data_IF_027053172239
#
_entry.id   IF_027053172239
#
_cell.length_a   1.000
_cell.length_b   1.000
_cell.length_c   1.000
_cell.angle_alpha   90.00
_cell.angle_beta   90.00
_cell.angle_gamma   90.00
#
_symmetry.space_group_name_H-M   'P 1'
#
loop_
_entity.id
_entity.type
_entity.pdbx_description
1 polymer ?
#
# COMPACT_ATOMS: atom_id res chain seq x y z
N UNK A 1 22.46 16.58 4.51
CA UNK A 1 21.91 17.30 5.77
C UNK A 1 22.58 15.88 6.55
N UNK A 2 21.94 14.17 6.36
CA UNK A 2 22.55 13.00 7.11
C UNK A 2 21.30 12.64 8.25
N UNK A 3 20.43 13.40 8.11
CA UNK A 3 18.96 13.03 8.67
C UNK A 3 18.59 11.56 8.41
N UNK A 4 18.84 10.78 7.27
CA UNK A 4 18.67 10.00 6.48
C UNK A 4 17.16 9.95 5.85
N UNK A 5 16.71 11.27 5.60
CA UNK A 5 15.56 11.24 4.09
C UNK A 5 16.10 11.77 3.11
N UNK A 6 15.13 11.98 1.85
CA UNK A 6 16.08 12.57 1.01
C UNK A 6 15.40 13.63 0.30
N UNK A 7 14.44 14.14 0.94
CA UNK A 7 13.57 15.49 0.42
C UNK A 7 14.19 16.53 0.50
N UNK A 8 15.11 17.03 1.30
CA UNK A 8 15.55 17.99 2.43
C UNK A 8 17.01 18.74 1.14
N UNK A 9 16.94 20.31 1.28
CA UNK A 9 17.17 21.36 0.85
C UNK A 9 18.83 21.05 0.62
N UNK A 10 19.80 20.64 -0.15
CA UNK A 10 21.08 20.49 -0.72
C UNK A 10 21.32 18.91 -0.39
N UNK A 11 20.14 17.97 -0.03
CA UNK A 11 20.79 16.60 0.14
C UNK A 11 20.72 16.04 -1.49
N UNK A 12 19.43 16.46 -2.00
CA UNK A 12 18.97 15.94 -3.60
C UNK A 12 20.04 16.69 -4.63
N UNK A 13 21.00 15.52 -4.97
CA UNK A 13 21.79 16.30 -6.31
C UNK A 13 21.67 15.32 -7.13
N UNK A 14 20.40 16.40 -8.07
CA UNK A 14 20.25 15.71 -9.37
C UNK A 14 21.59 15.66 -10.40
N UNK A 15 22.14 14.17 -10.79
CA UNK A 15 23.11 14.24 -11.82
C UNK A 15 22.74 13.67 -12.98
N UNK A 16 22.41 14.78 -14.25
CA UNK A 16 22.31 14.55 -15.46
C UNK A 16 22.73 14.02 -16.38
N UNK A 17 23.30 13.10 -17.07
CA UNK A 17 24.25 12.91 -17.56
C UNK A 17 23.77 13.40 -18.84
N UNK A 18 25.01 14.17 -19.45
CA UNK A 18 24.56 14.60 -21.50
C UNK A 18 25.26 14.15 -22.29
N UNK A 19 25.42 13.11 -21.93
CA UNK A 19 26.48 11.62 -22.46
C UNK A 19 25.41 11.16 -23.79
N UNK A 20 24.14 11.79 -24.12
CA UNK A 20 23.59 11.78 -25.55
C UNK A 20 24.13 12.49 -26.33
N UNK A 21 25.33 12.00 -26.78
CA UNK A 21 26.44 13.18 -27.84
C UNK A 21 25.36 12.77 -29.40
N UNK A 22 24.26 12.59 -29.47
CA UNK A 22 23.43 12.59 -30.38
C UNK A 22 22.40 13.85 -30.20
N UNK A 23 22.77 14.93 -29.43
CA UNK A 23 21.87 16.39 -29.47
C UNK A 23 19.69 15.98 -29.12
N UNK A 24 19.87 14.74 -28.59
CA UNK A 24 18.84 14.56 -28.31
C UNK A 24 17.82 15.72 -27.17
N UNK A 25 16.67 16.24 -26.95
CA UNK A 25 16.32 17.16 -26.35
C UNK A 25 15.86 16.82 -24.84
N UNK A 26 16.38 17.58 -24.10
CA UNK A 26 16.17 17.03 -22.30
C UNK A 26 15.01 17.05 -22.02
N UNK A 27 14.97 15.13 -21.78
CA UNK A 27 13.32 14.83 -20.78
C UNK A 27 13.03 16.10 -19.86
N UNK A 28 11.40 16.32 -19.98
CA UNK A 28 11.16 17.40 -18.83
C UNK A 28 10.84 16.40 -17.69
N UNK A 29 11.13 16.09 -16.93
CA UNK A 29 11.13 15.09 -15.79
C UNK A 29 9.58 15.77 -15.23
N UNK A 30 8.47 15.46 -14.83
CA UNK A 30 7.35 15.43 -14.46
C UNK A 30 6.88 14.44 -13.06
N UNK A 31 7.68 13.84 -12.86
CA UNK A 31 7.58 12.93 -11.23
C UNK A 31 8.82 12.32 -11.19
N UNK A 32 9.11 11.67 -9.81
CA UNK A 32 10.00 10.86 -9.55
C UNK A 32 9.31 10.22 -8.13
N UNK A 33 9.48 9.03 -8.45
CA UNK A 33 9.27 7.82 -6.99
C UNK A 33 10.12 6.41 -6.88
N UNK A 34 9.79 6.25 -5.26
CA UNK A 34 10.73 5.33 -5.35
C UNK A 34 10.21 4.08 -4.52
N UNK A 35 10.17 3.00 -4.29
CA UNK A 35 9.62 2.03 -4.04
C UNK A 35 10.72 1.60 -2.90
N UNK A 36 9.75 0.90 -2.25
CA UNK A 36 10.46 0.69 -0.47
C UNK A 36 11.45 -0.88 -0.96
N UNK A 37 11.59 -1.26 -2.32
CA UNK A 37 13.11 -2.03 -2.04
C UNK A 37 13.82 -0.97 -3.08
N UNK A 38 14.22 0.67 -3.00
CA UNK A 38 14.66 1.49 -3.67
C UNK A 38 15.02 1.42 -5.38
N UNK A 39 13.89 0.98 -6.03
CA UNK A 39 13.55 1.16 -7.20
C UNK A 39 12.53 2.44 -7.61
N UNK A 40 13.76 3.19 -8.45
CA UNK A 40 13.04 4.38 -8.54
C UNK A 40 12.75 4.50 -9.67
N UNK A 41 11.23 5.42 -9.79
CA UNK A 41 10.54 5.17 -10.82
C UNK A 41 10.38 6.99 -11.76
N UNK A 42 10.98 7.40 -12.88
CA UNK A 42 11.18 8.92 -13.33
C UNK A 42 10.37 8.87 -14.43
N UNK A 43 9.52 9.43 -14.53
CA UNK A 43 8.17 10.28 -15.42
C UNK A 43 9.05 11.19 -16.33
N UNK A 44 9.43 10.82 -17.47
CA UNK A 44 9.88 11.65 -18.88
C UNK A 44 8.87 11.69 -19.75
N UNK A 45 9.04 13.85 -19.91
CA UNK A 45 7.74 13.71 -21.36
C UNK A 45 9.61 14.24 -22.67
N UNK A 46 9.48 13.74 -23.27
CA UNK A 46 9.73 14.47 -24.74
C UNK A 46 9.46 16.03 -24.75
N UNK A 47 10.75 16.80 -25.03
CA UNK A 47 10.56 17.96 -24.39
C UNK A 47 9.54 18.75 -25.98
N UNK A 48 8.73 19.61 -25.79
CA UNK A 48 8.47 20.64 -26.89
C UNK A 48 8.72 21.40 -27.43
N UNK A 49 8.50 22.23 -28.36
CA UNK A 49 7.04 21.41 -29.36
C UNK A 49 7.44 20.37 -30.19
N UNK A 50 6.26 19.23 -29.58
CA UNK A 50 5.71 18.27 -30.51
C UNK A 50 4.49 19.29 -31.38
N UNK A 51 5.01 19.59 -32.56
CA UNK A 51 4.11 20.74 -33.28
C UNK A 51 2.87 19.88 -33.70
N UNK A 52 2.81 18.26 -33.09
CA UNK A 52 1.54 17.38 -33.37
C UNK A 52 1.40 16.75 -32.03
N UNK A 53 0.35 16.68 -31.65
CA UNK A 53 0.53 15.77 -30.27
C UNK A 53 0.62 14.77 -31.60
N UNK A 54 0.93 13.80 -31.18
CA UNK A 54 1.11 12.30 -31.76
C UNK A 54 -0.06 11.33 -31.57
N UNK A 55 -0.91 10.76 -31.95
CA UNK A 55 -1.67 9.49 -31.39
C UNK A 55 -1.43 9.41 -30.46
N UNK A 56 -0.14 8.81 -29.91
CA UNK A 56 0.55 7.85 -29.37
C UNK A 56 1.31 8.94 -28.13
N UNK A 57 1.14 9.43 -26.94
CA UNK A 57 1.55 10.12 -26.21
C UNK A 57 2.83 10.45 -25.70
N UNK A 58 3.88 11.01 -25.50
CA UNK A 58 5.48 11.01 -25.49
C UNK A 58 5.54 11.29 -24.11
N UNK A 59 5.03 10.00 -23.06
CA UNK A 59 4.77 9.85 -21.83
C UNK A 59 6.17 8.54 -21.51
N UNK A 60 7.25 8.86 -21.04
CA UNK A 60 8.27 7.71 -21.12
C UNK A 60 8.15 7.39 -19.23
N UNK A 61 8.11 5.98 -19.40
CA UNK A 61 8.38 5.36 -17.24
C UNK A 61 9.40 5.15 -17.84
N UNK A 62 10.68 5.99 -16.40
CA UNK A 62 12.38 4.91 -16.49
C UNK A 62 11.52 4.29 -15.11
N UNK A 63 12.10 2.89 -15.34
CA UNK A 63 12.96 2.22 -13.79
C UNK A 63 14.08 2.17 -13.70
N UNK A 64 14.80 2.53 -12.76
CA UNK A 64 16.21 2.47 -12.39
C UNK A 64 16.35 1.78 -11.27
N UNK A 65 16.98 0.28 -11.07
CA UNK A 65 16.85 -0.62 -9.83
C UNK A 65 18.44 -0.81 -10.01
N UNK A 66 18.91 -0.58 -8.98
CA UNK A 66 20.51 -1.42 -8.37
C UNK A 66 20.49 -2.86 -8.49
N UNK A 67 20.84 -3.42 -9.70
CA UNK A 67 21.06 -4.68 -9.69
C UNK A 67 22.03 -5.42 -9.10
N UNK A 68 23.25 -4.74 -9.51
CA UNK A 68 24.59 -5.44 -9.17
C UNK A 68 25.26 -4.88 -7.30
N UNK A 69 24.61 -4.39 -6.84
CA UNK A 69 24.80 -4.31 -6.28
C UNK A 69 25.98 -2.58 -5.49
N UNK A 70 26.07 -2.08 -6.36
CA UNK A 70 27.07 -0.98 -6.94
C UNK A 70 27.14 0.24 -6.62
N UNK A 71 25.67 0.59 -5.79
CA UNK A 71 24.80 1.80 -5.52
C UNK A 71 24.66 3.27 -6.65
N UNK A 72 24.20 2.40 -7.38
CA UNK A 72 24.04 3.40 -8.48
C UNK A 72 22.93 1.99 -10.03
N UNK A 73 22.22 2.72 -10.81
CA UNK A 73 21.02 2.28 -11.64
C UNK A 73 21.26 2.64 -13.04
N UNK A 74 22.87 2.57 -13.14
CA UNK A 74 23.04 3.71 -14.44
C UNK A 74 23.74 2.64 -15.45
N UNK A 75 23.78 1.38 -15.32
CA UNK A 75 24.69 0.30 -15.82
C UNK A 75 23.91 -0.25 -16.74
N UNK A 76 24.38 -0.81 -17.98
CA UNK A 76 23.69 -1.47 -18.79
C UNK A 76 23.09 -2.62 -18.33
N UNK A 77 21.97 -2.86 -17.92
CA UNK A 77 20.49 -3.32 -18.26
C UNK A 77 19.90 -3.10 -17.06
N UNK A 78 20.38 -1.97 -16.01
CA UNK A 78 19.88 -2.02 -15.04
C UNK A 78 18.78 -0.53 -15.15
N UNK A 79 18.59 0.16 -16.31
CA UNK A 79 17.55 0.91 -16.49
C UNK A 79 16.89 0.21 -17.61
N UNK A 80 15.87 0.08 -17.38
CA UNK A 80 14.75 -0.37 -17.85
C UNK A 80 13.69 0.75 -18.84
N UNK A 81 13.04 1.10 -19.67
CA UNK A 81 12.46 2.20 -20.38
C UNK A 81 11.47 1.67 -21.03
N UNK A 82 10.49 2.02 -20.62
CA UNK A 82 9.04 1.78 -21.40
C UNK A 82 8.20 2.77 -22.05
N UNK A 83 7.60 2.63 -23.09
CA UNK A 83 7.08 3.95 -23.35
C UNK A 83 5.30 3.87 -23.04
N UNK A 84 4.88 5.03 -22.36
CA UNK A 84 3.45 4.83 -21.92
C UNK A 84 2.45 5.53 -23.05
N UNK A 85 2.06 4.57 -23.81
CA UNK A 85 0.64 5.07 -24.65
C UNK A 85 -0.05 5.71 -23.70
N UNK A 86 -0.52 7.07 -23.36
CA UNK A 86 -1.73 7.41 -22.86
C UNK A 86 -2.83 6.95 -23.39
N UNK A 87 -3.27 6.68 -24.44
CA UNK A 87 -3.96 6.35 -25.15
C UNK A 87 -4.37 4.85 -25.11
N UNK A 88 -3.67 3.99 -24.96
CA UNK A 88 -4.11 2.25 -24.63
C UNK A 88 -4.51 2.31 -23.82
N UNK A 89 -5.76 2.43 -23.15
CA UNK A 89 -6.49 1.86 -22.48
C UNK A 89 -7.10 0.18 -22.83
N UNK A 90 -6.22 -0.39 -22.57
CA UNK A 90 -6.34 -1.90 -22.83
C UNK A 90 -5.28 -2.42 -22.63
N UNK A 91 -5.25 -4.55 -22.61
CA UNK A 91 -5.00 -5.07 -21.96
C UNK A 91 -3.43 -4.96 -22.80
N UNK A 92 -2.16 -4.31 -23.38
CA UNK A 92 -1.53 -4.13 -23.35
C UNK A 92 -0.40 -4.92 -22.70
N UNK A 93 1.04 -5.01 -22.71
CA UNK A 93 2.00 -5.51 -21.52
C UNK A 93 2.52 -4.14 -21.10
N UNK A 94 1.19 -3.86 -20.14
CA UNK A 94 1.58 -3.32 -18.93
C UNK A 94 3.11 -4.05 -18.28
N UNK A 95 3.52 -3.33 -17.96
CA UNK A 95 5.20 -3.93 -16.59
C UNK A 95 3.99 -4.87 -15.92
N UNK A 96 4.32 -6.18 -16.07
CA UNK A 96 4.39 -7.43 -14.62
C UNK A 96 4.86 -6.18 -13.30
N UNK A 97 3.82 -5.21 -13.13
CA UNK A 97 4.15 -5.18 -11.56
C UNK A 97 4.01 -5.98 -10.73
N UNK A 98 4.91 -5.95 -9.93
CA UNK A 98 4.74 -7.00 -9.18
C UNK A 98 3.41 -6.97 -8.24
N UNK A 99 3.20 -8.07 -7.97
CA UNK A 99 1.76 -7.91 -7.13
C UNK A 99 1.42 -7.52 -6.45
N UNK A 100 1.89 -6.76 -5.84
CA UNK A 100 1.52 -5.45 -4.93
C UNK A 100 1.82 -3.85 -5.22
N UNK A 101 1.60 -3.36 -6.25
CA UNK A 101 2.22 -2.11 -6.20
C UNK A 101 1.06 -1.57 -7.54
N UNK A 102 0.02 -0.60 -6.94
CA UNK A 102 -0.96 -0.09 -7.72
C UNK A 102 -0.75 0.47 -8.65
N UNK A 103 -1.88 0.41 -9.85
CA UNK A 103 -1.79 1.33 -11.30
C UNK A 103 -0.92 2.11 -10.97
N UNK A 104 -0.02 2.82 -12.21
CA UNK A 104 0.74 4.14 -12.13
C UNK A 104 -0.53 4.76 -13.15
N UNK A 105 -1.41 5.31 -12.22
CA UNK A 105 -2.08 6.59 -13.27
C UNK A 105 -1.53 7.43 -13.21
N UNK A 106 -0.91 8.62 -14.55
CA UNK A 106 -0.22 9.60 -14.93
C UNK A 106 -1.23 10.68 -14.63
N UNK A 107 -2.25 11.19 -13.61
CA UNK A 107 -2.66 12.28 -14.01
C UNK A 107 -1.39 13.55 -13.86
N UNK A 108 -1.42 14.36 -15.41
CA UNK A 108 -0.59 15.52 -15.16
C UNK A 108 -0.64 16.37 -13.92
N UNK A 109 -1.17 16.29 -13.28
CA UNK A 109 -1.46 16.85 -11.85
C UNK A 109 -0.60 16.15 -10.34
N UNK A 110 -0.85 14.81 -10.38
CA UNK A 110 -0.26 13.80 -9.33
C UNK A 110 -0.07 12.71 -9.68
N UNK A 111 1.29 12.71 -9.94
CA UNK A 111 2.21 11.32 -9.76
C UNK A 111 2.55 10.70 -8.50
N UNK A 112 1.67 10.07 -8.12
CA UNK A 112 1.83 9.35 -6.96
C UNK A 112 2.14 8.09 -6.81
N UNK A 113 3.22 7.28 -6.91
CA UNK A 113 3.13 5.47 -6.45
C UNK A 113 2.62 5.39 -5.48
N UNK A 114 1.15 5.19 -5.31
CA UNK A 114 0.70 4.82 -4.11
C UNK A 114 1.32 3.29 -3.81
N UNK A 115 1.91 3.28 -2.28
CA UNK A 115 2.54 2.30 -1.88
C UNK A 115 1.31 1.34 -1.64
N UNK A 116 1.22 -0.05 -2.14
CA UNK A 116 0.21 -0.79 -1.71
C UNK A 116 -0.07 -0.61 -0.31
N UNK A 117 -0.83 -0.49 0.44
CA UNK A 117 -1.42 -0.66 1.89
C UNK A 117 -1.22 -1.89 2.34
N UNK A 118 -0.25 -1.86 3.47
CA UNK A 118 0.16 -3.05 3.69
C UNK A 118 -0.98 -4.07 4.61
N UNK A 119 -2.19 -3.03 4.65
CA UNK A 119 -3.27 -3.02 5.23
C UNK A 119 -4.51 -2.94 3.75
N UNK A 120 -5.16 -4.39 4.04
CA UNK A 120 -6.65 -4.66 2.88
C UNK A 120 -8.01 -4.64 3.60
N UNK A 121 -8.61 -4.11 3.34
CA UNK A 121 -9.95 -4.15 3.94
C UNK A 121 -10.41 -5.20 2.88
N UNK A 122 -11.29 -6.28 4.13
CA UNK A 122 -11.81 -7.51 3.59
C UNK A 122 -13.23 -7.30 3.76
N UNK A 123 -13.51 -6.26 4.79
CA UNK A 123 -15.55 -6.33 4.61
C UNK A 123 -15.52 -7.42 5.65
N UNK A 124 -16.99 -8.15 5.73
CA UNK A 124 -17.13 -8.97 6.40
C UNK A 124 -18.22 -8.95 7.63
N UNK A 125 -17.92 -7.71 7.66
CA UNK A 125 -18.42 -6.77 9.45
C UNK A 125 -20.26 -7.02 9.19
N UNK A 126 -20.55 -7.33 10.64
CA UNK A 126 -22.40 -7.47 10.96
C UNK A 126 -22.51 -5.56 11.55
N UNK A 127 -23.97 -5.62 11.03
CA UNK A 127 -24.46 -4.28 11.81
C UNK A 127 -24.86 -4.70 12.88
N UNK A 128 -23.57 -4.10 14.03
CA UNK A 128 -24.18 -3.48 15.39
C UNK A 128 -25.11 -2.52 15.64
N UNK A 129 -25.72 -2.07 16.62
CA UNK A 129 -26.32 -1.06 17.25
C UNK A 129 -25.98 0.39 17.33
N UNK A 130 -24.53 0.41 17.32
CA UNK A 130 -24.11 1.96 16.63
C UNK A 130 -23.48 1.76 14.76
N UNK A 131 -24.08 0.90 14.14
CA UNK A 131 -23.71 0.90 12.78
C UNK A 131 -22.36 -0.46 12.93
N UNK A 132 -21.64 -0.45 11.27
CA UNK A 132 -21.27 -1.67 11.35
C UNK A 132 -19.73 -1.01 11.65
N UNK A 133 -19.43 -1.95 12.95
CA UNK A 133 -17.96 -1.82 13.76
C UNK A 133 -16.85 -1.73 12.56
N UNK A 134 -15.98 -0.62 12.36
CA UNK A 134 -14.58 -0.81 11.10
C UNK A 134 -13.61 -0.53 11.93
N UNK A 135 -12.84 -1.43 11.37
CA UNK A 135 -11.42 -1.98 11.56
C UNK A 135 -10.36 -1.06 10.67
N UNK A 136 -9.43 -0.51 11.29
CA UNK A 136 -8.70 0.17 9.93
C UNK A 136 -7.53 -0.05 10.85
N UNK A 137 -6.33 -0.37 10.05
CA UNK A 137 -5.05 -0.22 10.08
C UNK A 137 -3.82 0.81 9.69
N UNK A 138 -3.08 1.11 10.32
CA UNK A 138 -1.58 2.03 10.02
C UNK A 138 -0.59 1.58 10.15
N UNK A 139 0.85 1.97 9.51
CA UNK A 139 1.91 1.55 9.49
C UNK A 139 2.63 0.61 9.01
N UNK A 140 4.24 0.46 8.64
CA UNK A 140 4.71 -0.14 7.09
C UNK A 140 4.58 -1.68 7.43
N UNK A 141 4.47 -2.41 8.45
CA UNK A 141 4.77 -3.49 8.80
C UNK A 141 5.80 -3.94 8.49
N UNK A 142 7.11 -3.29 8.27
CA UNK A 142 8.27 -3.75 8.81
C UNK A 142 8.99 -3.80 9.68
N UNK A 143 10.14 -4.80 9.74
CA UNK A 143 10.38 -5.27 11.35
C UNK A 143 11.08 -4.41 12.45
N UNK A 144 10.66 -3.81 13.04
CA UNK A 144 10.88 -3.02 14.35
C UNK A 144 9.77 -1.70 14.20
N UNK A 145 9.27 -1.59 13.62
CA UNK A 145 8.57 -0.10 13.20
C UNK A 145 6.60 -0.01 14.04
N UNK A 146 6.51 0.95 14.56
CA UNK A 146 5.42 1.13 15.23
C UNK A 146 4.21 0.70 14.31
N UNK A 147 3.08 -0.12 14.56
CA UNK A 147 2.09 -0.44 13.83
C UNK A 147 0.59 -0.07 14.80
N UNK A 148 -0.22 0.38 14.38
CA UNK A 148 -1.70 0.60 15.01
C UNK A 148 -2.79 -0.16 14.23
N UNK A 149 -4.09 -0.41 15.10
CA UNK A 149 -5.14 -0.70 14.99
C UNK A 149 -6.61 0.15 15.26
N UNK A 150 -7.31 0.70 14.70
CA UNK A 150 -8.18 1.85 14.99
C UNK A 150 -9.43 0.90 15.06
N UNK A 151 -10.53 0.23 16.08
CA UNK A 151 -11.95 0.36 15.55
C UNK A 151 -12.68 1.25 16.14
N UNK A 152 -13.68 1.39 15.79
CA UNK A 152 -14.66 2.53 15.60
C UNK A 152 -16.25 1.80 15.41
N UNK A 153 -17.10 2.32 16.11
CA UNK A 153 -18.26 2.07 15.79
C UNK A 153 -18.66 0.75 16.71
N UNK A 154 -18.21 0.28 17.43
CA UNK A 154 -18.19 -0.81 18.40
C UNK A 154 -19.65 -0.23 19.53
N UNK A 155 -20.52 -1.00 20.11
CA UNK A 155 -21.30 -0.50 21.57
C UNK A 155 -20.09 -0.04 22.84
N UNK A 156 -20.72 1.20 23.45
CA UNK A 156 -19.87 1.72 24.24
C UNK A 156 -19.21 0.75 25.50
N UNK A 157 -18.24 0.89 26.02
CA UNK A 157 -17.71 -0.34 27.18
C UNK A 157 -18.05 -1.84 26.62
N UNK A 158 -18.45 -2.26 25.27
CA UNK A 158 -18.59 -3.49 25.07
C UNK A 158 -17.35 -4.42 25.15
N UNK A 159 -17.07 -5.70 25.71
CA UNK A 159 -16.27 -6.52 25.80
C UNK A 159 -16.22 -7.56 24.29
N UNK A 160 -14.78 -7.70 24.20
CA UNK A 160 -15.12 -7.62 22.52
C UNK A 160 -13.58 -8.96 22.16
N UNK A 161 -13.64 -9.74 21.40
CA UNK A 161 -12.25 -10.34 21.42
C UNK A 161 -11.73 -10.08 19.54
N UNK A 162 -10.61 -9.57 19.94
CA UNK A 162 -9.37 -9.89 18.49
C UNK A 162 -9.07 -10.97 18.34
N UNK A 163 -10.09 -11.46 17.18
CA UNK A 163 -9.26 -12.60 16.67
C UNK A 163 -8.53 -12.37 15.38
N UNK A 164 -6.97 -13.36 15.28
CA UNK A 164 -6.26 -13.54 14.68
C UNK A 164 -5.73 -14.91 13.93
N UNK A 165 -5.12 -14.67 12.65
CA UNK A 165 -5.35 -16.30 11.84
C UNK A 165 -4.04 -15.98 10.93
N UNK A 166 -3.48 -16.99 10.89
CA UNK A 166 -2.36 -17.19 9.87
C UNK A 166 -2.61 -17.66 8.55
N UNK A 167 -4.17 -18.20 8.26
CA UNK A 167 -4.88 -18.79 7.59
C UNK A 167 -6.29 -18.43 7.09
N UNK A 168 -6.60 -17.49 6.11
CA UNK A 168 -8.35 -17.44 5.86
C UNK A 168 -9.39 -18.72 5.44
N UNK A 169 -9.94 -18.89 6.20
CA UNK A 169 -11.54 -19.68 5.52
C UNK A 169 -12.78 -18.96 5.87
N UNK A 170 -13.23 -17.94 4.85
CA UNK A 170 -13.83 -17.03 4.98
C UNK A 170 -15.43 -18.12 4.97
N UNK A 171 -16.15 -18.04 6.22
CA UNK A 171 -16.84 -18.53 6.94
C UNK A 171 -17.82 -17.37 7.26
N UNK A 172 -18.75 -17.89 6.42
CA UNK A 172 -20.67 -16.72 6.56
C UNK A 172 -20.91 -17.19 7.82
N UNK A 173 -21.24 -16.38 8.80
CA UNK A 173 -21.57 -16.47 9.94
C UNK A 173 -22.56 -15.34 10.41
N UNK A 174 -23.84 -15.90 11.13
CA UNK A 174 -24.67 -14.85 11.33
C UNK A 174 -24.81 -13.04 10.12
N UNK A 175 -24.87 -13.65 9.01
CA UNK A 175 -25.17 -12.29 8.09
C UNK A 175 -23.93 -11.54 7.67
N UNK A 176 -22.96 -11.72 8.07
CA UNK A 176 -21.43 -11.68 7.88
C UNK A 176 -20.39 -12.46 7.36
N UNK A 177 -19.48 -12.29 7.32
CA UNK A 177 -18.27 -13.35 7.16
C UNK A 177 -16.99 -13.09 7.75
N UNK A 178 -16.49 -14.69 8.46
CA UNK A 178 -15.79 -14.06 9.80
C UNK A 178 -14.13 -14.53 8.65
N UNK A 179 -12.98 -14.01 8.90
CA UNK A 179 -12.05 -13.75 7.89
C UNK A 179 -10.65 -14.96 8.72
N UNK A 180 -11.08 -15.13 9.94
CA UNK A 180 -10.00 -15.80 11.14
C UNK A 180 -10.13 -16.71 11.18
N UNK A 181 -10.66 -18.05 10.39
CA UNK A 181 -10.53 -19.28 10.79
C UNK A 181 -10.20 -20.04 9.99
N UNK A 182 -9.07 -20.93 10.49
CA UNK A 182 -9.47 -21.08 12.05
C UNK A 182 -8.50 -19.78 13.37
N UNK A 183 -8.85 -20.17 14.18
CA UNK A 183 -8.39 -18.98 15.24
C UNK A 183 -6.88 -19.62 15.86
N UNK A 184 -6.21 -18.86 15.70
CA UNK A 184 -4.39 -18.61 16.15
C UNK A 184 -4.62 -18.32 17.28
N UNK A 185 -4.78 -16.76 17.11
CA UNK A 185 -4.46 -16.26 18.57
C UNK A 185 -6.43 -15.24 19.20
N UNK A 186 -6.53 -14.99 20.25
CA UNK A 186 -7.37 -14.49 20.85
C UNK A 186 -7.03 -13.65 22.12
N UNK A 187 -7.46 -12.90 21.92
CA UNK A 187 -7.28 -11.21 22.54
C UNK A 187 -8.67 -10.92 23.10
N UNK A 188 -8.62 -10.80 24.78
CA UNK A 188 -9.92 -10.08 25.07
C UNK A 188 -9.85 -8.98 25.39
N UNK A 189 -10.58 -7.37 24.35
CA UNK A 189 -10.43 -6.26 25.10
C UNK A 189 -12.25 -5.55 25.09
N UNK A 190 -11.88 -4.40 25.38
CA UNK A 190 -12.91 -3.78 25.54
C UNK A 190 -13.16 -2.20 25.18
N UNK A 191 -13.79 -1.98 24.51
CA UNK A 191 -13.92 -0.64 23.54
C UNK A 191 -14.47 0.06 24.90
N UNK A 192 -13.99 1.58 24.70
CA UNK A 192 -14.26 2.70 25.26
C UNK A 192 -15.55 3.35 25.49
N UNK A 193 -15.72 4.16 26.03
CA UNK A 193 -16.84 5.11 26.24
C UNK A 193 -17.53 5.72 25.10
N UNK A 194 -16.57 5.77 23.92
CA UNK A 194 -17.06 6.22 22.71
C UNK A 194 -17.21 4.95 21.90
N UNK A 195 -17.08 4.25 21.76
CA UNK A 195 -17.52 2.71 21.47
C UNK A 195 -16.25 2.22 20.19
N UNK A 196 -14.71 2.97 20.96
CA UNK A 196 -13.41 2.92 20.06
C UNK A 196 -12.69 2.32 20.83
N UNK A 197 -11.38 1.87 20.01
CA UNK A 197 -10.54 1.27 20.52
C UNK A 197 -9.14 1.18 19.36
N UNK A 198 -8.42 1.46 20.07
CA UNK A 198 -7.01 1.91 19.86
C UNK A 198 -5.60 0.92 20.16
N UNK A 199 -4.97 0.11 19.40
CA UNK A 199 -3.80 -0.62 19.97
C UNK A 199 -2.66 -0.07 19.18
N UNK A 200 -1.61 -0.60 19.61
CA UNK A 200 -0.48 0.07 19.13
C UNK A 200 0.55 -0.88 19.27
N UNK A 201 1.19 -1.25 18.69
CA UNK A 201 2.44 -2.57 18.76
C UNK A 201 3.63 -2.12 17.97
N UNK A 202 5.13 -2.82 18.46
CA UNK A 202 6.05 -2.70 17.16
C UNK A 202 5.62 -3.76 16.47
N UNK A 203 6.43 -4.57 15.29
CA UNK A 203 5.79 -5.33 14.25
C UNK A 203 7.28 -5.93 14.81
N UNK A 204 7.01 -7.70 14.68
CA UNK A 204 7.55 -8.17 15.05
C UNK A 204 8.67 -8.84 14.22
N UNK A 205 10.21 -8.48 14.09
CA UNK A 205 11.30 -8.84 13.09
C UNK A 205 11.27 -10.14 12.83
N UNK A 206 10.10 -11.35 12.94
CA UNK A 206 10.43 -13.03 12.76
C UNK A 206 9.56 -13.27 11.99
N UNK A 207 8.67 -12.58 11.30
CA UNK A 207 7.62 -12.60 10.19
C UNK A 207 8.96 -12.49 8.70
N UNK A 208 8.18 -13.89 7.85
CA UNK A 208 8.57 -13.51 7.03
C UNK A 208 7.85 -12.80 5.91
N UNK A 209 9.04 -11.68 4.68
CA UNK A 209 7.92 -11.10 3.60
C UNK A 209 6.78 -12.00 2.66
N UNK A 210 5.73 -11.21 2.51
CA UNK A 210 4.77 -11.44 1.79
C UNK A 210 3.68 -12.12 2.71
N UNK A 211 4.25 -12.62 3.86
CA UNK A 211 3.06 -13.36 5.19
C UNK A 211 1.93 -12.70 5.28
N UNK A 212 1.32 -13.35 4.88
CA UNK A 212 -0.63 -12.64 5.50
C UNK A 212 -1.04 -12.99 6.95
N UNK A 213 -1.62 -12.01 7.24
CA UNK A 213 -2.40 -12.79 8.50
C UNK A 213 -3.55 -11.51 8.56
N UNK A 214 -4.67 -12.14 8.73
CA UNK A 214 -5.83 -11.65 8.88
C UNK A 214 -5.81 -11.46 10.22
N UNK A 215 -7.13 -10.86 10.53
CA UNK A 215 -7.77 -9.57 12.42
C UNK A 215 -9.03 -9.60 11.60
N UNK A 216 -10.02 -9.14 12.82
CA UNK A 216 -11.12 -9.44 13.11
C UNK A 216 -11.81 -9.40 14.51
N UNK A 217 -12.73 -8.27 14.45
CA UNK A 217 -13.20 -7.99 16.25
C UNK A 217 -14.48 -8.71 16.07
N UNK A 218 -14.44 -9.90 17.30
CA UNK A 218 -16.31 -10.14 17.49
C UNK A 218 -16.47 -9.46 18.68
N UNK A 219 -17.45 -8.45 18.54
CA UNK A 219 -17.99 -7.65 19.89
C UNK A 219 -19.28 -8.18 20.65
N UNK A 220 -19.35 -7.99 21.53
CA UNK A 220 -20.45 -8.40 22.03
C UNK A 220 -21.51 -7.11 22.46
N UNK A 221 -22.78 -7.43 21.30
CA UNK A 221 -23.60 -6.53 21.49
C UNK A 221 -25.37 -6.75 21.88
N UNK A 222 -25.62 -6.61 23.17
CA UNK A 222 -27.06 -7.05 23.86
C UNK A 222 -28.11 -6.59 23.15
N UNK A 223 -28.38 -5.61 22.49
CA UNK A 223 -29.23 -4.88 21.46
C UNK A 223 -29.80 -6.02 20.21
N UNK A 224 -28.83 -6.86 19.89
CA UNK A 224 -29.11 -7.63 18.36
C UNK A 224 -29.37 -9.00 19.17
N UNK A 225 -29.81 -9.74 18.16
CA UNK A 225 -30.17 -11.14 18.00
C UNK A 225 -29.73 -12.08 16.75
N UNK A 226 -28.18 -12.53 16.91
CA UNK A 226 -27.67 -13.29 18.39
C UNK A 226 -26.78 -12.74 19.73
N UNK A 227 -26.70 -11.48 20.06
CA UNK A 227 -26.24 -10.65 20.81
C UNK A 227 -24.30 -10.55 20.40
N UNK A 228 -24.32 -10.37 19.03
CA UNK A 228 -23.13 -10.15 18.34
C UNK A 228 -22.89 -9.52 17.38
N UNK A 229 -21.80 -8.63 17.17
CA UNK A 229 -21.56 -7.88 16.02
C UNK A 229 -20.07 -7.96 15.96
N UNK A 230 -19.95 -8.06 14.27
CA UNK A 230 -18.63 -7.69 13.46
C UNK A 230 -18.17 -6.68 12.97
N UNK A 231 -16.86 -7.02 13.36
CA UNK A 231 -15.66 -5.39 12.96
C UNK A 231 -15.93 -6.16 11.31
N UNK A 232 -15.35 -4.92 10.43
CA UNK A 232 -14.39 -5.56 9.10
C UNK A 232 -13.49 -6.59 9.44
N UNK A 233 -12.68 -7.07 8.93
CA UNK A 233 -11.36 -7.78 8.79
C UNK A 233 -10.71 -6.77 7.75
N UNK A 234 -9.86 -7.14 9.05
CA UNK A 234 -7.96 -6.53 7.49
C UNK A 234 -7.28 -8.10 7.57
N UNK A 235 -6.83 -7.65 6.04
CA UNK A 235 -5.55 -8.07 5.95
C UNK A 235 -4.29 -7.49 5.97
N UNK A 236 -3.32 -8.34 6.43
CA UNK A 236 -1.74 -7.36 6.75
C UNK A 236 -1.00 -8.29 5.69
N UNK A 237 -0.45 -7.93 5.21
CA UNK A 237 0.83 -8.34 4.02
C UNK A 237 2.48 -7.78 4.25
N UNK A 238 2.70 -8.73 5.60
CA UNK A 238 4.83 -8.42 5.88
C UNK A 238 5.22 -7.78 4.34
N UNK A 239 6.16 -6.73 4.40
CA UNK A 239 6.64 -6.40 2.96
C UNK A 239 7.66 -7.13 3.04
#
# INVERSE_FOLDING_TARGET
NGDGDVNDAGEVKLYFDGSHTGGNDLLLMRGMDVTEADVVYAVGLRPYPALFVGPDGNTMIHRFEDLNGDLTAMDAGEQQLSIFDVQSVGPGPLFPIPPNHGNMMCDPADFSVRGVSAWTDLGGGILGSHGVPTLTGEGSLVAGTLTSIHLVNAPPNAPMYLWMSFSSTPTPLFGGVLYTVPIDLQVLLNANAAGELSLFTVWPAMIPPGFNTWIQFVIQDNTLTPRMSFSSALMLTTP
#
